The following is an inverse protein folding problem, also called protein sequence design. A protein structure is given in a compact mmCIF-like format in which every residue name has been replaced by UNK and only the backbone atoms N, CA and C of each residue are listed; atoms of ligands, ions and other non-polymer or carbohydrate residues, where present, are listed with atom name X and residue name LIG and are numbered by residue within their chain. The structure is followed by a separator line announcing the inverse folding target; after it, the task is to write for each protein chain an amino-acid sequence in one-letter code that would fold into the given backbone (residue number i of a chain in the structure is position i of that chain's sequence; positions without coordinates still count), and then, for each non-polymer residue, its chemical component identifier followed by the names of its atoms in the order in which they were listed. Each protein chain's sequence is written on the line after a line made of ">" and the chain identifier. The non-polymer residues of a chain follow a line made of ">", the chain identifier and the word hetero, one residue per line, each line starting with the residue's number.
data_IF_784270307985
#
_entry.id   IF_784270307985
#
_cell.length_a   1.000
_cell.length_b   1.000
_cell.length_c   1.000
_cell.angle_alpha   90.00
_cell.angle_beta   90.00
_cell.angle_gamma   90.00
#
_symmetry.space_group_name_H-M   'P 1'
#
loop_
_entity.id
_entity.type
_entity.pdbx_description
1 polymer ?
#
# COMPACT_ATOMS: atom_id res chain seq x y z
N UNK A 1 41.98 -63.82 -31.95
CA UNK A 1 41.56 -63.29 -30.58
C UNK A 1 41.13 -61.59 -31.02
N UNK A 2 39.72 -61.51 -30.89
CA UNK A 2 39.06 -60.34 -31.58
C UNK A 2 38.43 -60.03 -30.09
N UNK A 3 38.72 -58.20 -29.81
CA UNK A 3 38.32 -57.77 -28.30
C UNK A 3 37.02 -56.96 -29.13
N UNK A 4 36.11 -56.84 -29.23
CA UNK A 4 35.24 -55.84 -29.40
C UNK A 4 35.11 -54.74 -28.34
N UNK A 5 35.11 -53.24 -29.56
CA UNK A 5 35.42 -51.99 -28.40
C UNK A 5 33.78 -51.69 -29.08
N UNK A 6 32.90 -51.60 -28.05
CA UNK A 6 31.29 -51.10 -28.18
C UNK A 6 31.78 -49.32 -27.77
N UNK A 7 31.43 -48.79 -28.62
CA UNK A 7 31.48 -47.24 -28.21
C UNK A 7 30.33 -47.23 -27.73
N UNK A 8 30.20 -46.31 -26.60
CA UNK A 8 29.22 -45.72 -25.77
C UNK A 8 28.32 -44.50 -26.25
N UNK A 9 27.55 -44.22 -27.21
CA UNK A 9 26.96 -43.24 -27.42
C UNK A 9 26.10 -42.45 -26.27
N UNK A 10 26.50 -41.24 -25.53
CA UNK A 10 26.02 -40.67 -24.45
C UNK A 10 24.55 -39.74 -25.38
N UNK A 11 23.68 -40.47 -24.74
CA UNK A 11 22.72 -39.38 -25.21
C UNK A 11 22.25 -37.94 -24.62
N UNK A 12 22.18 -37.52 -25.79
CA UNK A 12 21.87 -35.85 -25.43
C UNK A 12 20.89 -36.03 -24.45
N UNK A 13 21.21 -35.62 -23.32
CA UNK A 13 20.26 -35.13 -21.97
C UNK A 13 19.11 -34.33 -22.57
N UNK A 14 17.77 -34.43 -22.50
CA UNK A 14 16.91 -33.49 -22.67
C UNK A 14 17.01 -32.47 -21.54
N UNK A 15 17.39 -31.16 -22.44
CA UNK A 15 17.33 -29.84 -21.84
C UNK A 15 15.74 -29.98 -21.39
N UNK A 16 15.17 -30.08 -20.19
CA UNK A 16 13.99 -29.88 -19.37
C UNK A 16 13.70 -28.19 -19.67
N UNK A 17 13.02 -28.01 -20.32
CA UNK A 17 11.85 -26.75 -21.00
C UNK A 17 11.42 -26.39 -19.40
N UNK A 18 11.91 -25.51 -18.61
CA UNK A 18 11.77 -24.33 -17.46
C UNK A 18 10.22 -24.28 -17.86
N UNK A 19 8.99 -24.82 -17.49
CA UNK A 19 7.46 -24.18 -17.64
C UNK A 19 7.84 -22.78 -17.62
N UNK A 20 7.14 -21.87 -18.14
CA UNK A 20 6.77 -20.48 -17.82
C UNK A 20 5.25 -20.92 -17.27
N UNK A 21 5.45 -20.81 -15.84
CA UNK A 21 4.38 -20.93 -14.85
C UNK A 21 3.17 -19.35 -15.28
N UNK A 22 2.74 -19.45 -16.41
CA UNK A 22 1.94 -18.28 -16.45
C UNK A 22 0.80 -18.47 -15.86
N UNK A 23 -0.23 -17.70 -15.26
CA UNK A 23 -1.46 -17.28 -14.21
C UNK A 23 -2.47 -17.94 -14.45
N UNK A 24 -2.23 -18.97 -15.57
CA UNK A 24 -3.24 -20.07 -16.19
C UNK A 24 -3.44 -20.87 -15.21
N UNK A 25 -2.26 -21.71 -14.41
CA UNK A 25 -1.88 -22.47 -13.46
C UNK A 25 -2.36 -22.62 -12.16
N UNK A 26 -2.24 -21.14 -11.83
CA UNK A 26 -2.58 -20.94 -10.17
C UNK A 26 -4.34 -21.39 -9.74
N UNK A 27 -4.60 -21.70 -8.73
CA UNK A 27 -5.28 -22.45 -7.76
C UNK A 27 -6.41 -21.13 -7.43
N UNK A 28 -7.57 -21.48 -8.07
CA UNK A 28 -8.52 -20.48 -7.74
C UNK A 28 -9.52 -21.71 -6.47
N UNK A 29 -10.14 -20.63 -5.49
CA UNK A 29 -10.81 -21.41 -4.44
C UNK A 29 -12.28 -20.38 -3.81
N UNK A 30 -13.23 -21.24 -3.61
CA UNK A 30 -14.31 -20.71 -3.64
C UNK A 30 -14.04 -19.80 -1.95
N UNK A 31 -13.65 -20.65 -1.48
CA UNK A 31 -13.74 -20.55 0.21
C UNK A 31 -12.07 -20.32 0.60
N UNK A 32 -11.64 -19.34 1.17
CA UNK A 32 -10.35 -19.30 2.12
C UNK A 32 -9.89 -20.58 3.43
N UNK A 33 -10.89 -20.23 3.95
CA UNK A 33 -11.06 -21.22 4.92
C UNK A 33 -11.75 -22.61 4.96
N UNK A 34 -11.17 -23.60 5.04
CA UNK A 34 -11.84 -24.83 5.02
C UNK A 34 -11.19 -25.52 5.91
N UNK A 35 -12.21 -26.21 6.65
CA UNK A 35 -12.43 -27.01 8.31
C UNK A 35 -11.78 -26.30 9.08
N UNK A 36 -12.00 -24.52 9.28
CA UNK A 36 -11.61 -24.32 10.52
C UNK A 36 -9.68 -23.58 9.94
N UNK A 37 -9.58 -24.33 8.87
CA UNK A 37 -8.21 -23.56 8.48
C UNK A 37 -7.57 -22.92 7.32
N UNK A 38 -6.90 -22.31 6.89
CA UNK A 38 -6.53 -21.01 5.63
C UNK A 38 -5.95 -22.37 4.83
N UNK A 39 -6.46 -21.50 3.42
CA UNK A 39 -5.16 -22.13 2.64
C UNK A 39 -4.30 -21.83 1.79
N UNK A 40 -3.17 -21.84 2.18
CA UNK A 40 -1.74 -21.24 2.25
C UNK A 40 -1.42 -21.29 0.59
N UNK A 41 -1.08 -20.11 0.32
CA UNK A 41 -0.53 -20.10 -1.36
C UNK A 41 -0.62 -19.08 -1.99
N UNK A 42 -0.33 -18.96 -3.65
CA UNK A 42 -0.56 -17.99 -4.40
C UNK A 42 -2.34 -18.72 -5.35
N UNK A 43 -2.91 -17.50 -5.44
CA UNK A 43 -4.14 -18.13 -6.12
C UNK A 43 -4.39 -17.05 -7.30
N UNK A 44 -5.27 -17.66 -7.94
CA UNK A 44 -5.74 -17.06 -9.41
C UNK A 44 -6.67 -15.91 -8.80
N UNK A 45 -7.67 -16.62 -7.93
CA UNK A 45 -9.20 -15.82 -7.38
C UNK A 45 -8.99 -16.86 -6.47
N UNK A 46 -9.54 -15.82 -5.19
CA UNK A 46 -10.63 -16.37 -3.85
C UNK A 46 -11.52 -15.25 -3.98
N UNK A 47 -12.95 -15.97 -3.92
CA UNK A 47 -13.94 -15.40 -3.97
C UNK A 47 -14.49 -15.02 -2.57
N UNK A 48 -14.28 -16.17 -1.44
CA UNK A 48 -14.85 -15.56 0.27
C UNK A 48 -13.45 -15.58 0.81
N UNK A 49 -13.09 -14.74 1.48
CA UNK A 49 -12.54 -15.04 2.78
C UNK A 49 -12.64 -15.74 3.66
N UNK A 50 -13.95 -15.65 4.10
CA UNK A 50 -14.77 -16.22 4.99
C UNK A 50 -14.09 -16.14 6.78
N UNK A 51 -13.28 -15.17 6.84
CA UNK A 51 -12.42 -15.10 7.98
C UNK A 51 -13.26 -15.60 9.33
N UNK A 52 -14.24 -15.55 9.67
CA UNK A 52 -14.82 -15.89 10.81
C UNK A 52 -15.23 -17.24 10.92
N UNK A 53 -14.88 -18.19 9.87
CA UNK A 53 -14.78 -19.56 10.21
C UNK A 53 -13.24 -20.54 10.50
N UNK A 54 -12.45 -19.42 10.56
CA UNK A 54 -10.85 -19.35 10.91
C UNK A 54 -11.54 -20.03 12.51
N UNK A 55 -10.52 -21.60 12.90
CA UNK A 55 -10.36 -21.82 14.67
C UNK A 55 -9.03 -21.65 14.69
N UNK A 56 -8.83 -20.37 15.40
CA UNK A 56 -7.68 -20.23 16.46
C UNK A 56 -7.02 -20.58 17.34
N UNK A 57 -7.61 -21.63 17.87
CA UNK A 57 -7.48 -22.35 19.21
C UNK A 57 -6.70 -23.72 18.63
N UNK A 58 -5.43 -23.86 18.98
CA UNK A 58 -4.25 -25.19 18.70
C UNK A 58 -4.87 -26.26 19.78
N UNK A 59 -5.41 -26.05 21.01
CA UNK A 59 -6.11 -27.24 21.74
C UNK A 59 -7.31 -27.15 22.45
N UNK A 60 -8.02 -26.32 22.02
CA UNK A 60 -9.42 -26.78 22.52
C UNK A 60 -10.23 -25.91 21.10
N UNK A 61 -10.69 -27.32 20.40
CA UNK A 61 -12.01 -27.51 19.43
C UNK A 61 -13.13 -25.83 19.98
N UNK A 62 -13.13 -25.89 20.82
CA UNK A 62 -14.17 -24.29 21.63
C UNK A 62 -14.58 -23.46 20.42
N UNK A 63 -15.78 -23.07 19.76
CA UNK A 63 -15.59 -22.05 18.75
C UNK A 63 -15.52 -20.45 19.64
N UNK A 64 -14.66 -20.19 19.28
CA UNK A 64 -14.74 -18.43 19.56
C UNK A 64 -15.62 -17.82 18.78
N UNK A 65 -16.09 -16.79 19.57
CA UNK A 65 -17.70 -16.14 18.88
C UNK A 65 -17.05 -14.64 18.05
N UNK A 66 -17.97 -15.11 17.08
CA UNK A 66 -17.82 -14.16 15.92
C UNK A 66 -17.09 -12.62 15.86
N UNK A 67 -17.43 -11.71 17.08
CA UNK A 67 -17.43 -10.61 17.57
C UNK A 67 -16.17 -10.86 18.36
N UNK A 68 -15.64 -11.65 18.63
CA UNK A 68 -13.67 -11.99 19.28
C UNK A 68 -12.88 -11.80 17.91
N UNK A 69 -13.39 -12.79 16.85
CA UNK A 69 -12.94 -12.38 15.60
C UNK A 69 -12.80 -11.70 14.70
N UNK A 70 -14.19 -11.16 14.74
CA UNK A 70 -13.68 -9.44 14.24
C UNK A 70 -12.93 -8.53 14.71
N UNK A 71 -12.78 -8.20 16.35
CA UNK A 71 -11.96 -7.77 16.75
C UNK A 71 -10.60 -8.18 16.68
N UNK A 72 -10.34 -9.28 16.41
CA UNK A 72 -8.87 -9.67 16.62
C UNK A 72 -8.14 -9.52 15.24
N UNK A 73 -9.07 -9.44 13.84
CA UNK A 73 -8.91 -9.56 12.52
C UNK A 73 -8.40 -8.20 12.71
N UNK A 74 -6.93 -8.33 11.66
CA UNK A 74 -6.46 -7.04 11.55
C UNK A 74 -7.21 -6.73 9.83
N UNK A 75 -7.18 -5.49 9.51
CA UNK A 75 -8.01 -4.94 8.08
C UNK A 75 -7.54 -3.75 7.66
N UNK A 76 -6.96 -3.40 6.34
CA UNK A 76 -5.56 -2.97 5.62
C UNK A 76 -6.50 -2.25 4.51
N UNK A 77 -6.75 -1.29 4.08
CA UNK A 77 -6.90 -0.87 2.82
C UNK A 77 -6.28 0.08 2.24
N UNK A 78 -5.35 0.19 1.24
CA UNK A 78 -4.51 1.05 0.52
C UNK A 78 -4.65 1.44 -1.04
N UNK A 79 -4.78 2.51 -1.30
CA UNK A 79 -4.61 3.04 -2.79
C UNK A 79 -3.61 4.29 -2.74
N UNK A 80 -3.01 3.75 -3.94
CA UNK A 80 -2.21 5.25 -4.39
C UNK A 80 -2.80 5.39 -6.12
N UNK A 81 -2.91 6.63 -5.78
CA UNK A 81 -3.10 6.98 -7.37
C UNK A 81 -2.37 8.36 -7.58
N UNK A 82 -1.85 8.06 -8.68
CA UNK A 82 -1.08 9.16 -9.57
C UNK A 82 -1.55 9.60 -10.79
N UNK A 83 -1.55 10.67 -10.70
CA UNK A 83 -2.17 12.08 -11.95
C UNK A 83 -1.19 13.05 -11.68
N UNK A 84 -0.32 12.80 -12.14
CA UNK A 84 1.27 14.10 -12.70
C UNK A 84 0.89 15.46 -12.46
N UNK A 85 1.45 16.34 -11.87
CA UNK A 85 2.27 15.98 -10.98
C UNK A 85 2.18 15.76 -9.50
N UNK A 86 0.79 15.08 -9.13
CA UNK A 86 -0.20 14.84 -7.84
C UNK A 86 0.16 12.96 -7.75
N UNK A 87 0.72 12.78 -6.50
CA UNK A 87 0.45 11.53 -5.64
C UNK A 87 -0.11 11.53 -4.80
N UNK A 88 -1.42 10.59 -4.93
CA UNK A 88 -2.35 10.56 -3.77
C UNK A 88 -2.21 9.46 -2.89
N UNK A 89 -1.85 8.99 -1.51
CA UNK A 89 -1.89 7.62 -0.93
C UNK A 89 -2.81 7.91 0.21
N UNK A 90 -3.81 7.17 0.24
CA UNK A 90 -4.72 6.92 1.21
C UNK A 90 -4.63 5.45 1.85
N UNK A 91 -5.10 5.71 3.05
CA UNK A 91 -4.72 4.26 3.75
C UNK A 91 -6.10 4.11 5.04
N UNK A 92 -6.84 2.75 4.83
CA UNK A 92 -8.01 2.96 6.03
C UNK A 92 -7.31 1.33 6.55
N UNK A 93 -7.24 1.27 8.06
CA UNK A 93 -6.74 0.50 9.16
C UNK A 93 -7.50 0.34 10.10
N UNK A 94 -7.88 -1.23 10.81
CA UNK A 94 -8.23 -1.57 12.18
C UNK A 94 -7.13 -1.93 12.70
N UNK A 95 -7.15 -1.40 13.96
CA UNK A 95 -6.03 -1.61 15.00
C UNK A 95 -6.58 -2.37 16.19
N UNK A 96 -7.33 -3.18 16.39
CA UNK A 96 -8.01 -3.85 17.42
C UNK A 96 -9.09 -2.96 18.02
N UNK A 97 -9.03 -2.13 18.71
CA UNK A 97 -9.75 -1.23 19.26
C UNK A 97 -10.21 0.11 18.32
N UNK A 98 -9.31 0.49 17.53
CA UNK A 98 -9.33 1.33 16.82
C UNK A 98 -9.06 1.58 15.47
N UNK A 99 -9.68 2.95 14.87
CA UNK A 99 -9.62 2.60 13.45
C UNK A 99 -9.02 3.85 12.99
N UNK A 100 -8.28 3.66 11.96
CA UNK A 100 -6.45 5.02 11.97
C UNK A 100 -7.19 5.04 10.20
N UNK A 101 -7.72 6.24 9.77
CA UNK A 101 -6.83 6.56 8.15
C UNK A 101 -6.24 7.43 8.25
N UNK A 102 -5.18 7.67 7.02
CA UNK A 102 -4.85 8.91 6.73
C UNK A 102 -4.51 8.75 5.25
N UNK A 103 -4.27 10.36 4.84
CA UNK A 103 -4.41 10.59 3.40
C UNK A 103 -3.32 11.38 3.32
N UNK A 104 -2.38 11.47 2.21
CA UNK A 104 -1.51 12.51 1.89
C UNK A 104 -1.33 12.79 0.11
N UNK A 105 -1.41 13.73 -0.07
CA UNK A 105 -1.05 14.32 -1.29
C UNK A 105 0.71 15.01 -1.52
N UNK A 106 1.48 14.58 -2.10
CA UNK A 106 2.44 15.07 -2.75
C UNK A 106 2.64 15.82 -4.00
N UNK A 107 3.10 16.79 -4.03
CA UNK A 107 3.23 17.42 -5.56
C UNK A 107 4.90 17.39 -5.74
N UNK A 108 5.31 16.78 -6.80
CA UNK A 108 6.41 16.17 -7.25
C UNK A 108 7.12 17.93 -7.90
N UNK A 109 6.20 18.52 -8.44
CA UNK A 109 7.18 19.68 -8.98
C UNK A 109 7.54 20.88 -8.06
N UNK A 110 6.83 21.02 -6.71
CA UNK A 110 6.60 21.45 -5.69
C UNK A 110 7.32 20.85 -4.71
N UNK A 111 8.08 19.86 -4.12
CA UNK A 111 8.37 18.82 -3.52
C UNK A 111 7.30 18.77 -2.16
N UNK A 112 5.94 19.46 -2.21
CA UNK A 112 5.26 19.82 -1.25
C UNK A 112 4.48 18.49 -0.62
N UNK A 113 4.41 18.40 0.50
CA UNK A 113 3.56 16.44 0.94
C UNK A 113 2.57 17.59 1.99
N UNK A 114 1.31 17.43 1.97
CA UNK A 114 0.14 17.63 2.32
C UNK A 114 -0.59 16.53 3.25
N UNK A 115 -0.75 16.41 4.62
CA UNK A 115 -1.02 15.13 5.20
C UNK A 115 -2.51 15.36 6.00
N UNK A 116 -3.34 14.20 6.24
CA UNK A 116 -4.81 14.45 6.87
C UNK A 116 -4.49 13.07 7.47
N UNK A 117 -5.11 12.80 8.78
CA UNK A 117 -4.90 11.95 8.84
C UNK A 117 -5.82 12.35 10.27
N UNK A 118 -6.78 10.47 11.13
CA UNK A 118 -7.73 10.98 12.01
C UNK A 118 -7.59 9.46 12.78
N UNK A 119 -7.81 9.24 13.70
CA UNK A 119 -7.94 8.10 14.63
C UNK A 119 -9.43 8.05 15.24
N UNK A 120 -10.04 6.86 15.02
CA UNK A 120 -11.57 6.94 15.54
C UNK A 120 -11.37 5.53 16.83
N UNK A 121 -11.25 5.89 18.24
CA UNK A 121 -11.52 4.59 19.00
C UNK A 121 -12.78 3.68 19.16
N UNK A 122 -12.88 2.63 19.32
CA UNK A 122 -13.89 1.79 19.28
C UNK A 122 -14.54 1.00 18.04
N UNK A 123 -13.96 1.53 16.77
CA UNK A 123 -14.64 0.92 15.30
C UNK A 123 -15.61 2.07 15.22
N UNK A 124 -15.87 2.95 15.63
CA UNK A 124 -17.41 4.16 16.03
C UNK A 124 -17.04 4.78 14.57
N UNK A 125 -18.26 4.83 13.91
CA UNK A 125 -18.31 5.84 12.54
C UNK A 125 -17.64 4.98 11.77
N UNK A 126 -17.06 3.83 11.68
CA UNK A 126 -16.05 2.78 10.87
C UNK A 126 -16.46 1.43 10.42
N UNK A 127 -16.67 0.72 9.32
CA UNK A 127 -16.80 -0.40 8.69
C UNK A 127 -15.94 -1.18 8.03
N UNK A 128 -15.97 -2.08 7.83
CA UNK A 128 -15.42 -2.96 6.88
C UNK A 128 -16.41 -4.45 6.83
N UNK A 129 -16.88 -5.13 6.15
CA UNK A 129 -17.12 -5.92 5.68
C UNK A 129 -16.15 -7.64 6.01
N UNK A 130 -14.92 -7.18 5.47
CA UNK A 130 -14.09 -8.33 5.13
C UNK A 130 -13.96 -9.25 3.93
N UNK A 131 -14.66 -8.36 3.23
CA UNK A 131 -14.64 -9.29 1.55
C UNK A 131 -14.05 -8.51 1.02
N UNK A 132 -13.10 -8.86 0.03
CA UNK A 132 -12.12 -8.11 -0.69
C UNK A 132 -12.91 -8.13 -2.12
N UNK A 133 -14.17 -8.85 -2.59
CA UNK A 133 -14.87 -8.65 -3.82
C UNK A 133 -16.20 -7.33 -3.31
N UNK A 134 -16.71 -7.70 -2.43
CA UNK A 134 -18.05 -6.91 -2.21
C UNK A 134 -18.09 -6.26 -0.92
N UNK A 135 -16.83 -5.50 -0.71
CA UNK A 135 -16.74 -4.58 0.29
C UNK A 135 -17.48 -3.46 0.62
N UNK A 136 -17.53 -2.80 1.75
CA UNK A 136 -17.56 -1.45 1.80
C UNK A 136 -17.02 -0.87 3.11
N UNK A 137 -16.10 -0.02 2.52
CA UNK A 137 -14.82 0.15 3.78
C UNK A 137 -15.45 1.89 3.97
N UNK A 138 -16.21 2.49 5.21
CA UNK A 138 -16.53 3.10 5.51
C UNK A 138 -15.48 3.91 6.57
N UNK A 139 -15.14 5.09 7.11
CA UNK A 139 -14.27 5.94 7.75
C UNK A 139 -14.64 7.17 8.11
N UNK A 140 -15.48 7.50 8.75
CA UNK A 140 -15.92 9.25 8.84
C UNK A 140 -15.32 9.99 10.31
N UNK A 141 -14.67 10.94 9.68
CA UNK A 141 -14.44 11.99 11.12
C UNK A 141 -14.76 13.39 10.88
N UNK A 142 -14.27 14.24 11.37
CA UNK A 142 -13.81 15.97 11.04
C UNK A 142 -13.33 16.12 10.27
N UNK A 143 -11.96 15.11 10.28
CA UNK A 143 -10.88 15.75 9.10
C UNK A 143 -10.62 15.13 7.92
N UNK A 144 -11.36 14.09 7.91
CA UNK A 144 -10.88 13.02 6.75
C UNK A 144 -12.57 12.16 6.77
N UNK A 145 -12.84 11.98 5.97
CA UNK A 145 -13.76 11.12 5.78
C UNK A 145 -13.41 10.01 4.31
N UNK A 146 -13.58 8.75 4.36
CA UNK A 146 -13.33 8.07 3.19
C UNK A 146 -14.37 6.89 3.14
N UNK A 147 -14.62 6.74 1.98
CA UNK A 147 -16.12 6.14 1.77
C UNK A 147 -15.12 4.65 0.36
N UNK A 148 -14.99 3.66 0.46
CA UNK A 148 -14.46 2.81 -0.66
C UNK A 148 -15.24 1.64 -0.87
N UNK A 149 -16.53 1.38 -1.66
CA UNK A 149 -16.92 0.53 -2.46
C UNK A 149 -16.24 -0.40 -3.47
N UNK A 150 -16.70 -1.72 -2.87
CA UNK A 150 -15.62 -2.82 -4.07
C UNK A 150 -17.27 -3.72 -4.37
N UNK A 151 -16.65 -3.56 -5.93
CA UNK A 151 -17.35 -4.61 -6.69
C UNK A 151 -15.87 -5.24 -7.14
N UNK A 152 -16.62 -6.59 -8.02
CA UNK A 152 -15.97 -7.48 -9.05
C UNK A 152 -14.92 -7.40 -10.40
N UNK A 153 -15.92 -5.88 -10.89
CA UNK A 153 -15.31 -4.93 -11.65
C UNK A 153 -14.85 -3.80 -11.17
N UNK A 154 -14.87 -3.23 -10.16
CA UNK A 154 -14.66 -2.07 -9.89
C UNK A 154 -14.50 -1.36 -8.22
N UNK A 155 -14.10 -0.43 -8.08
CA UNK A 155 -13.15 0.12 -6.56
C UNK A 155 -14.09 1.67 -6.69
N UNK A 156 -15.20 1.54 -5.82
CA UNK A 156 -15.31 3.54 -6.18
C UNK A 156 -14.60 3.50 -4.28
N UNK A 157 -13.68 4.84 -5.39
CA UNK A 157 -13.20 6.02 -3.85
C UNK A 157 -13.95 7.41 -3.45
N UNK A 158 -14.46 7.71 -2.58
CA UNK A 158 -14.46 8.89 -2.29
C UNK A 158 -13.81 9.37 -1.03
N UNK A 159 -13.33 10.61 -1.22
CA UNK A 159 -12.34 10.86 0.11
C UNK A 159 -12.76 12.37 0.75
N UNK A 160 -13.50 13.00 1.46
CA UNK A 160 -13.14 14.03 1.95
C UNK A 160 -12.24 14.47 2.90
N UNK A 161 -11.36 15.83 2.71
CA UNK A 161 -11.01 16.12 3.97
C UNK A 161 -10.87 17.79 3.19
N UNK A 162 -9.92 18.75 4.36
CA UNK A 162 -10.11 20.40 4.27
C UNK A 162 -8.65 20.19 3.76
N UNK A 163 -8.50 19.42 2.85
CA UNK A 163 -6.96 19.43 2.55
C UNK A 163 -7.23 19.75 0.59
N UNK A 164 -8.03 18.09 1.00
CA UNK A 164 -8.36 18.07 -0.95
C UNK A 164 -9.65 16.78 -0.84
N UNK A 165 -9.83 16.62 -1.96
CA UNK A 165 -11.17 15.98 -2.11
C UNK A 165 -10.59 14.54 -3.36
N UNK A 166 -10.95 13.53 -3.40
CA UNK A 166 -10.95 12.57 -4.20
C UNK A 166 -12.46 11.74 -4.77
N UNK A 167 -12.59 11.75 -6.23
CA UNK A 167 -13.78 11.16 -6.46
C UNK A 167 -13.43 10.44 -7.39
N UNK A 168 -12.98 9.08 -7.42
CA UNK A 168 -12.63 8.10 -8.27
C UNK A 168 -13.23 6.62 -7.88
N UNK A 169 -13.93 6.49 -9.58
CA UNK A 169 -14.29 5.09 -10.24
C UNK A 169 -12.92 4.21 -10.97
N UNK A 170 -12.52 3.04 -9.96
CA UNK A 170 -11.41 2.67 -10.39
C UNK A 170 -11.85 1.21 -11.16
N UNK A 171 -11.41 0.87 -12.28
CA UNK A 171 -11.95 -0.14 -13.14
C UNK A 171 -10.61 -1.21 -12.00
N UNK A 172 -10.93 -2.75 -12.10
CA UNK A 172 -10.09 -3.73 -11.65
C UNK A 172 -9.29 -4.38 -13.18
N UNK A 173 -8.42 -5.03 -12.62
CA UNK A 173 -7.78 -5.80 -13.92
C UNK A 173 -8.37 -7.22 -13.61
N UNK A 174 -7.61 -7.96 -14.48
CA UNK A 174 -7.74 -9.60 -14.47
C UNK A 174 -6.91 -10.20 -13.72
N UNK A 175 -5.54 -9.52 -13.34
CA UNK A 175 -4.38 -10.26 -12.74
C UNK A 175 -4.17 -9.84 -11.48
N UNK A 176 -4.98 -10.06 -10.70
CA UNK A 176 -3.99 -9.49 -8.86
C UNK A 176 -3.41 -10.32 -8.56
N UNK A 177 -2.60 -9.85 -7.80
CA UNK A 177 -1.97 -10.63 -7.00
C UNK A 177 -2.84 -11.20 -5.45
N UNK A 178 -2.98 -12.30 -5.68
CA UNK A 178 -3.41 -12.90 -4.38
C UNK A 178 -2.82 -13.76 -3.65
N UNK A 179 -2.63 -13.53 -2.41
CA UNK A 179 -1.65 -14.27 -1.23
C UNK A 179 -2.10 -14.90 0.06
N UNK A 180 -2.09 -16.20 0.23
CA UNK A 180 -2.46 -16.20 1.75
C UNK A 180 -1.43 -16.88 2.56
N UNK A 181 -0.67 -16.13 3.65
CA UNK A 181 0.72 -16.63 3.97
C UNK A 181 0.44 -16.90 5.73
N UNK A 182 0.96 -17.80 6.47
CA UNK A 182 1.31 -17.95 8.03
C UNK A 182 1.86 -16.56 8.39
N UNK A 183 0.92 -16.28 9.35
CA UNK A 183 1.43 -14.76 10.60
C UNK A 183 1.86 -15.45 11.58
N UNK A 184 3.16 -15.86 12.11
CA UNK A 184 3.51 -16.84 13.31
C UNK A 184 2.89 -18.15 13.12
N UNK A 185 3.14 -18.83 14.22
CA UNK A 185 1.98 -20.38 14.71
C UNK A 185 0.87 -20.16 14.51
N UNK A 186 -0.07 -18.91 14.99
CA UNK A 186 -1.75 -19.71 14.82
C UNK A 186 -2.37 -18.25 14.12
N UNK A 187 -1.65 -17.63 13.40
CA UNK A 187 -1.93 -16.30 12.21
C UNK A 187 -2.06 -16.67 10.95
N UNK A 188 -2.54 -16.32 10.44
CA UNK A 188 -2.30 -15.69 8.90
C UNK A 188 -2.82 -14.08 8.09
N UNK A 189 -2.01 -14.12 7.02
CA UNK A 189 -2.61 -12.97 6.40
C UNK A 189 -3.49 -13.18 4.40
N UNK A 190 -4.48 -12.85 4.48
CA UNK A 190 -4.91 -12.95 2.64
C UNK A 190 -4.29 -11.67 2.58
N UNK A 191 -3.76 -11.52 1.47
CA UNK A 191 -3.41 -10.03 0.89
C UNK A 191 -3.40 -10.20 -0.37
N UNK A 192 -4.24 -8.71 -1.18
CA UNK A 192 -4.95 -8.54 -3.07
C UNK A 192 -4.10 -7.61 -2.91
N UNK A 193 -3.47 -7.29 -4.08
CA UNK A 193 -2.76 -6.36 -4.92
C UNK A 193 -2.96 -6.42 -6.44
N UNK A 194 -3.39 -5.28 -6.85
CA UNK A 194 -3.69 -4.72 -8.44
C UNK A 194 -3.37 -3.16 -8.71
N UNK A 195 -3.09 -3.45 -9.65
CA UNK A 195 -3.35 -2.36 -10.71
C UNK A 195 -4.93 -2.20 -11.35
N UNK A 196 -5.39 -0.75 -10.85
CA UNK A 196 -6.59 -0.77 -12.08
C UNK A 196 -6.05 -0.45 -13.44
N UNK A 197 -6.83 -0.59 -13.70
CA UNK A 197 -7.14 -0.22 -15.73
C UNK A 197 -7.01 0.40 -16.45
N UNK A 198 -8.53 1.25 -15.51
CA UNK A 198 -9.13 2.62 -15.73
C UNK A 198 -8.87 3.26 -14.47
N UNK A 199 -8.93 4.67 -14.30
CA UNK A 199 -9.13 5.58 -13.35
C UNK A 199 -9.96 6.59 -13.94
N UNK A 200 -11.30 6.79 -13.50
CA UNK A 200 -12.52 7.77 -14.04
C UNK A 200 -12.44 8.69 -12.89
N UNK A 201 -12.63 10.31 -12.75
CA UNK A 201 -13.29 11.23 -11.85
C UNK A 201 -12.24 12.51 -11.68
N UNK A 202 -11.87 12.67 -10.63
CA UNK A 202 -11.45 13.99 -10.29
C UNK A 202 -10.42 14.31 -8.93
N UNK A 203 -9.64 14.88 -8.80
CA UNK A 203 -9.33 14.97 -7.65
C UNK A 203 -9.31 17.23 -7.44
N UNK A 204 -9.67 17.38 -6.45
CA UNK A 204 -9.84 18.75 -6.06
C UNK A 204 -9.17 19.12 -4.93
N UNK A 205 -8.20 20.09 -5.15
CA UNK A 205 -6.88 20.94 -4.04
C UNK A 205 -8.19 21.78 -3.32
N UNK A 206 -8.08 22.16 -2.08
CA UNK A 206 -8.11 22.77 -1.27
C UNK A 206 -7.19 23.98 -1.38
N UNK A 207 -7.54 25.19 -1.19
CA UNK A 207 -6.68 26.45 -1.19
C UNK A 207 -6.75 26.47 0.42
N UNK A 208 -5.43 26.33 1.08
CA UNK A 208 -5.42 26.57 2.74
C UNK A 208 -5.62 27.80 3.01
N UNK A 209 -6.03 28.37 3.87
CA UNK A 209 -6.28 29.57 3.98
C UNK A 209 -5.18 30.18 5.29
N UNK A 210 -4.33 29.67 5.34
CA UNK A 210 -3.25 29.97 5.72
C UNK A 210 -1.63 30.32 5.10
N UNK A 211 -2.23 32.04 4.45
CA UNK A 211 -1.58 32.74 3.78
C UNK A 211 -2.03 34.05 4.62
N UNK A 212 -1.79 34.38 6.13
CA UNK A 212 -1.96 35.60 6.73
C UNK A 212 -1.30 35.26 7.92
N UNK A 213 0.18 36.22 7.57
CA UNK A 213 0.36 36.27 9.13
C UNK A 213 1.58 35.03 9.96
N UNK A 214 2.92 35.07 9.34
CA UNK A 214 3.70 34.98 10.33
C UNK A 214 4.71 35.78 10.20
N UNK A 215 4.61 36.91 10.83
CA UNK A 215 5.84 38.00 10.73
C UNK A 215 6.23 37.31 11.83
N UNK A 216 7.51 36.72 12.17
CA UNK A 216 8.20 36.96 13.16
C UNK A 216 9.03 38.27 13.92
N UNK A 217 7.77 38.36 14.75
CA UNK A 217 8.29 39.34 16.03
C UNK A 217 9.41 38.88 16.83
N UNK A 218 10.38 38.76 16.53
CA UNK A 218 11.51 38.87 17.84
C UNK A 218 11.27 39.88 18.96
N UNK A 219 10.50 39.30 20.35
CA UNK A 219 10.29 40.12 21.31
C UNK A 219 11.84 40.19 22.39
N UNK A 220 12.21 41.43 21.67
CA UNK A 220 13.04 42.05 22.80
C UNK A 220 12.44 42.73 23.43
N UNK A 221 12.32 41.98 24.79
CA UNK A 221 11.93 42.55 25.98
C UNK A 221 12.87 43.96 26.61
N UNK A 222 11.86 45.38 26.34
CA UNK A 222 12.14 46.42 27.11
C UNK A 222 11.34 47.12 27.99
N UNK A 223 10.91 47.18 29.19
CA UNK A 223 9.78 48.04 30.34
C UNK A 223 9.36 49.23 29.36
N UNK A 224 8.52 49.64 29.60
CA UNK A 224 7.72 50.50 30.49
C UNK A 224 5.84 51.19 29.69
N UNK A 225 5.34 51.36 30.59
CA UNK A 225 3.85 51.46 30.27
C UNK A 225 3.64 52.85 29.55
N UNK A 226 2.43 52.67 28.67
CA UNK A 226 1.55 53.81 28.38
C UNK A 226 0.53 53.41 27.90
N UNK A 227 -1.26 53.64 28.82
CA UNK A 227 -2.13 53.66 28.28
C UNK A 227 -2.78 54.45 27.17
N UNK A 228 -2.98 54.33 26.16
CA UNK A 228 -3.83 54.88 25.57
C UNK A 228 -4.98 54.30 24.41
N UNK A 229 -6.26 54.82 25.23
CA UNK A 229 -7.75 54.14 24.57
C UNK A 229 -7.46 54.99 22.88
N UNK A 230 -7.82 54.44 22.10
CA UNK A 230 -8.91 55.11 21.31
C UNK A 230 -9.87 54.19 20.37
N UNK A 231 -11.10 54.90 20.23
CA UNK A 231 -12.46 54.96 20.09
C UNK A 231 -12.50 53.83 19.25
N UNK A 232 -13.39 52.68 19.04
CA UNK A 232 -14.34 52.34 17.96
C UNK A 232 -14.83 53.21 17.00
N UNK A 233 -14.51 52.87 15.36
CA UNK A 233 -15.08 53.28 14.13
C UNK A 233 -15.47 51.83 13.74
N UNK A 234 -16.60 51.92 13.89
CA UNK A 234 -17.57 50.72 12.88
C UNK A 234 -17.40 50.93 11.70
N UNK A 235 -17.08 50.13 10.68
CA UNK A 235 -17.60 50.04 9.32
C UNK A 235 -18.20 48.37 9.11
N UNK A 236 -19.46 48.59 8.95
CA UNK A 236 -19.82 47.09 8.18
C UNK A 236 -19.28 46.86 6.59
N UNK A 237 -17.94 45.98 6.42
CA UNK A 237 -17.73 45.50 5.76
C UNK A 237 -18.52 44.06 6.02
N UNK A 238 -19.40 43.80 5.37
CA UNK A 238 -19.78 42.22 5.51
C UNK A 238 -18.64 41.92 3.73
N UNK A 239 -17.31 41.55 3.99
CA UNK A 239 -16.68 40.08 3.52
C UNK A 239 -17.07 39.14 3.17
N UNK A 240 -17.83 39.26 1.97
CA UNK A 240 -18.26 37.77 1.49
C UNK A 240 -17.26 36.93 2.18
N UNK A 241 -17.19 36.06 2.54
CA UNK A 241 -16.23 34.82 2.67
C UNK A 241 -16.72 33.72 2.02
N UNK A 242 -16.56 33.85 0.74
CA UNK A 242 -16.58 32.69 -0.33
C UNK A 242 -15.66 33.11 -1.92
N UNK A 243 -15.02 32.56 -1.94
CA UNK A 243 -14.45 31.70 -3.17
C UNK A 243 -13.33 31.65 -2.49
N UNK A 244 -12.80 29.97 -1.97
CA UNK A 244 -11.49 29.69 -1.64
C UNK A 244 -11.29 28.64 -3.50
N UNK A 245 -10.63 29.28 -3.88
CA UNK A 245 -10.47 29.15 -5.26
C UNK A 245 -9.62 27.34 -5.18
N UNK A 246 -10.52 26.51 -5.64
CA UNK A 246 -10.24 25.31 -5.23
C UNK A 246 -9.72 24.87 -6.88
N UNK A 247 -8.38 23.96 -7.05
CA UNK A 247 -8.22 23.50 -8.28
C UNK A 247 -8.90 22.26 -8.56
N UNK A 248 -9.55 22.16 -9.59
CA UNK A 248 -10.13 21.35 -10.17
C UNK A 248 -9.25 20.27 -10.82
N UNK A 249 -8.54 19.12 -10.75
CA UNK A 249 -8.29 17.90 -11.67
C UNK A 249 -8.79 16.82 -12.32
N UNK A 250 -9.34 16.55 -13.56
CA UNK A 250 -9.96 15.62 -13.77
C UNK A 250 -8.93 14.62 -14.32
N UNK A 251 -9.51 12.89 -14.25
CA UNK A 251 -8.83 12.23 -14.38
C UNK A 251 -8.60 11.84 -15.61
N UNK A 252 -7.65 10.89 -16.14
CA UNK A 252 -7.33 10.81 -17.54
C UNK A 252 -6.42 9.49 -17.63
N UNK A 253 -6.49 9.44 -18.80
CA UNK A 253 -5.44 7.99 -19.40
C UNK A 253 -4.21 8.11 -18.87
N UNK A 254 -3.47 9.09 -18.39
CA UNK A 254 -2.06 9.11 -17.92
C UNK A 254 -2.36 8.61 -16.35
N UNK A 255 -3.52 8.75 -15.69
CA UNK A 255 -3.81 8.42 -14.37
C UNK A 255 -4.19 6.95 -14.13
N UNK A 256 -3.24 7.07 -12.82
CA UNK A 256 -2.47 5.30 -12.79
C UNK A 256 -3.62 4.99 -10.93
N UNK A 257 -3.98 4.15 -10.67
CA UNK A 257 -3.93 3.72 -9.39
C UNK A 257 -3.76 2.48 -8.99
N UNK A 258 -3.39 1.83 -7.87
CA UNK A 258 -3.23 0.64 -7.65
C UNK A 258 -3.82 0.11 -5.97
N UNK A 259 -4.39 -0.56 -5.94
CA UNK A 259 -5.03 -1.32 -4.58
C UNK A 259 -4.41 -2.56 -3.68
N UNK A 260 -3.49 -2.36 -2.45
CA UNK A 260 -3.21 -3.41 -1.51
C UNK A 260 -4.52 -3.26 -0.49
N UNK A 261 -4.83 -4.63 -0.27
CA UNK A 261 -5.81 -5.14 0.53
C UNK A 261 -5.24 -5.81 1.07
N UNK A 262 -5.60 -6.45 2.42
CA UNK A 262 -5.43 -7.12 3.43
C UNK A 262 -6.63 -7.07 4.62
N UNK A 263 -6.31 -8.85 5.08
CA UNK A 263 -7.03 -8.92 5.80
C UNK A 263 -6.48 -10.35 6.34
N UNK A 264 -6.41 -10.26 7.93
CA UNK A 264 -5.91 -11.70 8.88
C UNK A 264 -5.87 -11.54 10.31
N UNK A 265 -5.26 -12.73 10.92
CA UNK A 265 -4.88 -12.63 12.28
C UNK A 265 -3.14 -12.56 12.16
N UNK A 266 -2.46 -11.10 12.67
CA UNK A 266 -1.70 -11.10 12.69
C UNK A 266 -0.70 -11.36 13.56
N UNK A 267 0.33 -12.03 13.62
CA UNK A 267 1.42 -12.10 14.78
C UNK A 267 1.33 -10.50 15.87
N UNK A 268 1.32 -10.87 17.26
CA UNK A 268 1.48 -9.47 18.01
C UNK A 268 2.51 -8.38 17.51
N UNK A 269 3.44 -8.82 17.03
CA UNK A 269 4.73 -8.00 17.18
C UNK A 269 5.05 -8.29 15.06
N UNK A 270 5.21 -7.39 14.20
CA UNK A 270 5.36 -7.79 12.81
C UNK A 270 6.18 -6.54 12.40
N UNK A 271 7.17 -6.62 11.71
CA UNK A 271 7.73 -5.51 11.29
C UNK A 271 7.86 -5.69 9.61
N UNK A 272 8.19 -4.45 8.70
CA UNK A 272 8.04 -4.84 7.81
C UNK A 272 8.58 -4.02 6.31
N UNK A 273 9.19 -3.82 5.39
CA UNK A 273 9.68 -3.16 4.47
C UNK A 273 8.74 -3.71 3.31
N UNK A 274 8.49 -2.67 2.69
CA UNK A 274 7.47 -2.97 1.09
C UNK A 274 7.99 -1.65 0.45
N UNK A 275 7.44 -1.79 -0.76
CA UNK A 275 7.83 -0.94 -1.43
C UNK A 275 6.96 -0.70 -2.85
N UNK A 276 6.62 -0.17 -3.02
CA UNK A 276 5.35 0.20 -4.42
C UNK A 276 5.95 1.21 -5.60
N UNK A 277 5.83 0.84 -6.79
CA UNK A 277 5.93 1.74 -8.14
C UNK A 277 4.46 1.74 -9.41
N UNK A 278 4.01 2.81 -9.50
CA UNK A 278 2.82 2.85 -10.54
C UNK A 278 3.45 4.24 -11.08
N UNK A 279 3.69 3.48 -12.49
CA UNK A 279 4.15 4.25 -13.58
C UNK A 279 3.88 3.98 -15.05
N UNK A 280 4.54 4.58 -16.21
CA UNK A 280 4.70 4.28 -17.10
C UNK A 280 6.54 4.42 -17.48
N UNK A 281 6.48 3.57 -18.16
CA UNK A 281 7.94 3.28 -18.41
C UNK A 281 8.51 3.88 -19.88
N UNK A 282 9.71 4.22 -19.53
CA UNK A 282 10.15 5.28 -21.08
C UNK A 282 9.42 4.82 -22.31
N UNK A 283 9.28 3.56 -22.76
CA UNK A 283 8.61 2.73 -23.66
C UNK A 283 7.03 2.74 -23.63
N UNK A 284 6.41 3.62 -22.66
CA UNK A 284 5.00 3.62 -22.79
C UNK A 284 4.21 2.57 -21.76
N UNK A 285 5.00 1.68 -21.56
CA UNK A 285 4.25 0.29 -21.32
C UNK A 285 3.65 0.89 -19.51
N UNK A 286 2.63 0.68 -19.18
CA UNK A 286 2.23 0.43 -17.60
C UNK A 286 3.07 -0.82 -17.05
N UNK A 287 3.42 -0.15 -15.95
CA UNK A 287 4.08 -0.85 -15.03
C UNK A 287 4.02 -0.80 -13.56
N UNK A 288 3.88 -1.34 -12.83
CA UNK A 288 3.55 -1.74 -11.26
C UNK A 288 4.60 -2.48 -10.29
N UNK A 289 5.09 -2.12 -9.46
CA UNK A 289 6.01 -2.74 -8.88
C UNK A 289 5.33 -3.05 -7.40
N UNK A 290 5.50 -4.64 -6.98
CA UNK A 290 4.68 -4.61 -5.41
C UNK A 290 6.48 -5.06 -4.81
N UNK A 291 6.73 -5.22 -3.61
CA UNK A 291 8.07 -5.85 -3.36
C UNK A 291 7.71 -5.35 -1.65
N UNK A 292 7.69 -6.93 -0.95
CA UNK A 292 7.91 -6.67 0.79
C UNK A 292 8.33 -7.54 1.23
N UNK A 293 9.24 -7.37 2.56
CA UNK A 293 9.98 -7.99 3.07
C UNK A 293 9.70 -7.85 4.34
N UNK A 294 9.52 -9.51 5.56
CA UNK A 294 9.24 -9.29 6.63
C UNK A 294 7.88 -9.58 6.78
N UNK A 295 7.30 -9.53 6.26
CA UNK A 295 5.64 -9.72 6.22
C UNK A 295 5.15 -11.50 6.15
N UNK A 296 5.86 -11.98 5.02
CA UNK A 296 5.48 -13.66 4.69
C UNK A 296 7.14 -14.18 4.94
N UNK A 297 7.48 -14.71 5.93
CA UNK A 297 8.61 -15.41 6.17
C UNK A 297 8.91 -16.88 6.07
N UNK A 298 7.37 -17.53 5.01
CA UNK A 298 7.35 -18.94 5.15
C UNK A 298 7.43 -19.60 3.48
N UNK A 299 7.92 -18.84 2.39
CA UNK A 299 8.27 -19.88 1.04
C UNK A 299 7.24 -18.94 0.29
N UNK A 300 5.93 -18.03 0.33
CA UNK A 300 5.22 -17.23 0.15
C UNK A 300 5.37 -15.78 -0.26
N UNK A 301 5.59 -15.28 -1.10
CA UNK A 301 6.16 -13.90 -1.35
C UNK A 301 4.92 -12.93 -1.60
N UNK A 302 4.71 -11.08 -1.57
CA UNK A 302 4.07 -11.11 -2.14
C UNK A 302 4.54 -9.78 -3.24
N UNK A 303 5.69 -10.50 -3.73
CA UNK A 303 6.67 -9.60 -4.47
C UNK A 303 5.72 -10.15 -5.87
N UNK A 304 5.62 -9.18 -6.28
CA UNK A 304 4.91 -9.03 -8.07
C UNK A 304 5.29 -7.54 -8.60
N UNK A 305 5.58 -7.59 -10.01
CA UNK A 305 5.38 -6.97 -11.23
C UNK A 305 4.35 -7.14 -12.12
N UNK A 306 3.82 -5.55 -12.79
CA UNK A 306 2.58 -5.72 -13.96
C UNK A 306 3.54 -5.19 -14.70
N UNK A 307 3.37 -5.45 -15.79
CA UNK A 307 3.41 -4.59 -17.32
C UNK A 307 2.50 -5.20 -18.05
N UNK A 308 1.53 -3.74 -18.73
CA UNK A 308 0.50 -3.41 -19.08
C UNK A 308 -0.73 -4.69 -18.64
N UNK A 309 -0.73 -4.63 -17.41
CA UNK A 309 -1.26 -5.73 -16.58
C UNK A 309 -1.34 -7.15 -16.60
N UNK A 310 -0.32 -7.45 -17.28
CA UNK A 310 0.30 -8.78 -16.52
C UNK A 310 1.32 -9.23 -15.89
N UNK A 311 0.47 -9.90 -15.20
CA UNK A 311 1.56 -10.20 -13.85
C UNK A 311 2.82 -11.23 -13.62
N UNK A 312 3.46 -10.54 -13.03
CA UNK A 312 5.21 -11.65 -13.34
C UNK A 312 5.12 -11.82 -11.59
N UNK A 313 5.35 -12.66 -10.93
CA UNK A 313 5.92 -13.03 -9.95
C UNK A 313 7.60 -13.48 -9.48
N UNK A 314 7.87 -12.90 -8.40
CA UNK A 314 9.11 -12.14 -8.01
C UNK A 314 9.47 -13.14 -6.64
N UNK A 315 10.96 -13.39 -6.79
CA UNK A 315 11.43 -13.73 -5.80
C UNK A 315 11.33 -13.07 -4.52
N UNK A 316 11.82 -14.04 -3.23
CA UNK A 316 12.14 -12.91 -2.29
C UNK A 316 13.28 -11.79 -2.18
N UNK A 317 13.17 -10.46 -1.98
CA UNK A 317 14.25 -9.44 -1.89
C UNK A 317 14.95 -9.06 -0.36
N UNK A 318 15.25 -8.31 -0.93
CA UNK A 318 16.39 -8.01 0.52
C UNK A 318 16.38 -6.21 0.96
N UNK A 319 15.87 -5.50 1.96
CA UNK A 319 16.00 -4.08 1.61
C UNK A 319 17.34 -4.08 2.37
N UNK A 320 18.47 -3.37 1.87
CA UNK A 320 19.45 -2.33 2.67
C UNK A 320 19.27 -1.50 2.87
N UNK A 321 19.44 -0.69 4.08
CA UNK A 321 19.08 1.02 4.53
C UNK A 321 20.10 1.42 5.57
N UNK A 322 21.02 2.40 5.70
CA UNK A 322 22.06 2.75 7.19
C UNK A 322 20.45 2.84 8.08
N UNK A 323 20.99 2.54 9.13
CA UNK A 323 20.31 2.45 10.44
C UNK A 323 20.32 3.79 11.11
N UNK A 324 21.29 4.49 11.05
CA UNK A 324 21.88 5.84 11.59
C UNK A 324 21.39 6.77 10.52
N UNK A 325 21.12 6.68 9.11
CA UNK A 325 20.83 7.56 8.22
C UNK A 325 19.85 7.25 7.25
N UNK A 326 18.62 7.12 7.65
CA UNK A 326 17.65 6.63 6.77
C UNK A 326 17.29 7.53 5.89
N UNK A 327 17.84 8.92 5.43
CA UNK A 327 17.74 9.39 4.18
C UNK A 327 18.72 8.93 3.21
N UNK A 328 20.29 7.72 3.40
CA UNK A 328 20.84 7.69 2.49
C UNK A 328 20.05 6.73 1.56
N UNK A 329 20.74 6.19 0.65
CA UNK A 329 20.29 5.67 -0.75
C UNK A 329 20.11 4.26 -0.15
N UNK A 330 18.65 3.49 0.29
CA UNK A 330 18.38 2.01 -0.09
C UNK A 330 18.80 1.42 -0.91
N UNK A 331 19.07 -0.13 -0.39
CA UNK A 331 19.32 -1.24 -2.03
C UNK A 331 18.38 -2.29 -1.79
N UNK A 332 18.02 -2.39 -2.75
CA UNK A 332 16.93 -3.69 -2.84
C UNK A 332 17.07 -4.62 -3.96
N UNK A 333 17.82 -6.11 -3.65
CA UNK A 333 18.25 -6.89 -4.49
C UNK A 333 17.10 -8.40 -4.01
N UNK A 334 17.15 -8.85 -5.04
CA UNK A 334 16.55 -10.40 -4.95
C UNK A 334 17.64 -11.25 -3.98
N UNK A 335 17.23 -12.14 -3.44
CA UNK A 335 17.73 -13.20 -2.41
C UNK A 335 17.98 -14.31 -3.91
N UNK A 336 19.61 -14.02 -4.23
CA UNK A 336 19.86 -15.45 -4.97
C UNK A 336 19.50 -17.22 -4.51
N UNK A 337 18.74 -17.17 -4.74
CA UNK A 337 18.30 -18.73 -4.35
C UNK A 337 19.01 -20.35 -5.35
N UNK A 338 19.75 -19.46 -6.49
CA UNK A 338 20.09 -20.17 -7.49
C UNK A 338 19.39 -20.96 -8.46
N UNK A 339 17.88 -20.96 -8.46
CA UNK A 339 17.21 -21.09 -9.20
C UNK A 339 15.93 -20.44 -10.43
N UNK A 340 16.22 -19.12 -9.68
CA UNK A 340 15.22 -18.25 -10.65
C UNK A 340 16.23 -17.20 -11.80
N UNK A 341 15.63 -17.26 -12.64
CA UNK A 341 15.75 -16.72 -13.82
C UNK A 341 15.66 -14.64 -13.96
N UNK A 342 15.08 -14.34 -12.29
CA UNK A 342 14.25 -13.42 -12.29
C UNK A 342 15.94 -12.42 -11.27
N UNK A 343 16.11 -11.57 -11.92
CA UNK A 343 16.99 -10.75 -11.01
C UNK A 343 16.51 -9.36 -10.77
N UNK A 344 16.66 -8.73 -9.91
CA UNK A 344 16.41 -7.63 -8.98
C UNK A 344 17.52 -6.54 -8.65
N UNK A 345 17.77 -5.72 -9.00
CA UNK A 345 18.79 -4.81 -8.23
C UNK A 345 18.35 -3.21 -8.18
N UNK A 346 17.82 -3.12 -7.29
CA UNK A 346 17.29 -1.80 -7.63
C UNK A 346 18.07 -0.67 -6.32
N UNK A 347 18.15 0.68 -6.73
CA UNK A 347 18.59 1.66 -5.68
C UNK A 347 17.14 2.71 -5.76
N UNK A 348 16.54 2.75 -3.95
CA UNK A 348 15.81 4.03 -3.79
C UNK A 348 16.32 5.30 -3.00
N UNK A 349 16.41 6.36 -3.89
CA UNK A 349 16.40 7.02 -3.01
C UNK A 349 15.72 8.03 -2.46
N UNK A 350 15.70 8.47 -0.97
CA UNK A 350 14.52 9.20 -0.42
C UNK A 350 14.58 10.66 -0.62
N UNK A 351 13.34 11.11 -0.79
CA UNK A 351 13.25 12.26 -1.19
C UNK A 351 12.15 13.04 0.17
N UNK A 352 11.14 12.60 0.30
CA UNK A 352 10.13 13.03 1.35
C UNK A 352 9.61 11.70 2.08
N UNK A 353 9.38 12.03 3.55
CA UNK A 353 8.87 11.21 4.47
C UNK A 353 7.49 11.37 5.10
N UNK A 354 6.61 10.73 4.92
CA UNK A 354 5.45 10.88 6.51
C UNK A 354 5.80 9.97 7.40
N UNK A 355 5.94 10.40 8.39
CA UNK A 355 6.25 9.68 9.49
C UNK A 355 5.25 9.56 10.73
N UNK A 356 4.53 8.76 11.03
CA UNK A 356 4.05 8.81 12.48
C UNK A 356 4.49 7.73 13.41
N UNK A 357 4.35 7.62 15.10
CA UNK A 357 4.60 7.12 15.86
C UNK A 357 3.28 7.15 16.42
N UNK A 358 2.89 5.70 17.22
CA UNK A 358 1.72 5.77 17.86
C UNK A 358 2.31 4.76 19.04
N UNK A 359 2.28 4.78 20.30
CA UNK A 359 2.49 3.71 21.38
C UNK A 359 1.46 4.26 22.82
N UNK A 360 0.66 3.02 22.54
CA UNK A 360 -0.23 3.27 23.85
C UNK A 360 -0.52 1.99 24.49
N UNK A 361 0.83 1.11 24.44
CA UNK A 361 1.69 0.55 25.55
C UNK A 361 1.11 -1.13 24.83
N UNK A 362 -0.13 -1.40 24.86
CA UNK A 362 -0.66 -2.56 24.25
C UNK A 362 -0.62 -2.93 22.71
N UNK A 363 -0.92 -1.35 22.18
CA UNK A 363 -0.62 -1.41 20.61
C UNK A 363 0.39 -0.21 20.27
N UNK A 364 1.66 -0.11 19.74
CA UNK A 364 2.21 0.52 18.90
C UNK A 364 2.59 0.63 17.41
N UNK A 365 2.84 1.68 17.08
CA UNK A 365 3.53 1.63 15.36
C UNK A 365 4.27 2.34 15.54
N UNK A 366 5.48 2.05 14.63
CA UNK A 366 6.21 2.63 14.08
C UNK A 366 6.56 2.89 12.33
N UNK A 367 5.88 4.06 11.55
CA UNK A 367 5.49 3.93 10.81
C UNK A 367 6.30 5.46 10.08
N UNK A 368 6.94 4.76 9.06
CA UNK A 368 7.54 5.68 7.62
C UNK A 368 7.36 5.36 6.35
N UNK A 369 6.61 6.16 5.87
CA UNK A 369 6.62 6.06 4.28
C UNK A 369 7.26 7.05 3.28
N UNK A 370 7.88 6.55 2.66
CA UNK A 370 8.93 7.45 2.35
C UNK A 370 8.67 7.52 0.05
N UNK A 371 8.78 8.81 -0.06
CA UNK A 371 8.24 8.81 -1.15
C UNK A 371 10.05 9.06 -2.04
N UNK A 372 10.31 8.46 -2.86
CA UNK A 372 11.39 8.92 -3.77
C UNK A 372 12.10 8.19 -5.35
N UNK A 373 12.95 8.35 -5.17
CA UNK A 373 13.62 7.84 -6.57
C UNK A 373 14.09 6.84 -6.99
N UNK A 374 13.34 5.83 -7.65
CA UNK A 374 13.71 3.92 -8.05
C UNK A 374 14.64 4.24 -9.21
N UNK A 375 16.06 3.22 -9.24
CA UNK A 375 17.06 3.32 -10.70
C UNK A 375 17.20 2.07 -10.27
N UNK A 376 17.31 1.58 -11.16
CA UNK A 376 17.77 0.15 -11.55
C UNK A 376 17.41 -0.97 -12.28
N UNK A 377 17.40 -1.86 -12.02
CA UNK A 377 16.98 -3.33 -13.08
C UNK A 377 16.18 -4.55 -12.50
N UNK A 378 14.97 -4.69 -12.88
CA UNK A 378 14.52 -6.17 -13.19
C UNK A 378 14.58 -6.97 -14.34
N UNK A 379 14.91 -8.16 -14.46
CA UNK A 379 15.59 -8.72 -15.38
C UNK A 379 14.10 -10.10 -15.19
N UNK A 380 13.60 -10.15 -16.33
CA UNK A 380 12.15 -11.27 -15.91
C UNK A 380 12.74 -12.26 -17.30
N UNK A 381 13.29 -13.34 -16.79
CA UNK A 381 13.90 -13.94 -18.52
C UNK A 381 14.70 -13.43 -19.54
N UNK A 382 14.12 -13.20 -20.62
CA UNK A 382 14.57 -12.42 -21.36
C UNK A 382 14.09 -11.00 -21.48
N UNK A 383 13.29 -10.51 -20.70
CA UNK A 383 12.94 -9.22 -20.98
C UNK A 383 13.22 -8.83 -19.65
N UNK A 384 13.94 -7.42 -19.57
CA UNK A 384 14.53 -6.33 -18.62
C UNK A 384 13.80 -5.15 -18.44
N UNK A 385 13.50 -4.65 -17.79
CA UNK A 385 12.55 -3.33 -17.01
C UNK A 385 13.70 -2.96 -16.46
N UNK A 386 14.20 -1.60 -17.32
CA UNK A 386 15.00 -0.48 -16.75
C UNK A 386 14.18 0.63 -16.33
N UNK A 387 14.69 1.07 -15.21
CA UNK A 387 14.12 1.95 -13.61
C UNK A 387 15.56 3.24 -13.88
N UNK A 388 14.77 4.47 -14.45
CA UNK A 388 15.88 5.66 -14.60
C UNK A 388 15.32 6.60 -13.34
N UNK A 389 15.33 6.92 -12.28
CA UNK A 389 14.49 7.98 -11.16
C UNK A 389 13.09 7.98 -11.10
N UNK A 390 12.79 6.85 -11.11
CA UNK A 390 11.02 6.68 -12.01
C UNK A 390 10.79 7.15 -9.89
N UNK A 391 9.78 7.50 -9.99
CA UNK A 391 8.91 7.99 -8.36
C UNK A 391 8.13 6.80 -8.11
N UNK A 392 8.29 6.74 -7.01
CA UNK A 392 7.54 5.44 -5.61
C UNK A 392 8.00 5.68 -4.46
N UNK A 393 7.27 4.71 -3.71
CA UNK A 393 7.13 4.57 -2.30
C UNK A 393 7.72 3.55 -1.60
N UNK A 394 8.90 3.98 -0.83
CA UNK A 394 9.19 2.91 0.50
C UNK A 394 8.80 2.91 1.51
N UNK A 395 8.86 1.80 2.55
CA UNK A 395 7.91 2.16 3.78
C UNK A 395 9.25 1.08 5.02
N UNK A 396 8.89 1.73 5.96
CA UNK A 396 9.84 0.83 6.90
C UNK A 396 8.65 1.19 8.46
N UNK A 397 7.94 -0.23 8.45
CA UNK A 397 6.74 -0.32 9.61
C UNK A 397 7.35 -1.49 10.47
N UNK A 398 7.18 -1.10 11.66
CA UNK A 398 7.10 -1.49 12.74
C UNK A 398 5.46 -1.28 13.52
N UNK A 399 4.74 -2.66 13.86
CA UNK A 399 3.08 -2.85 14.13
C UNK A 399 3.17 -3.70 15.20
N UNK A 400 2.79 -3.40 16.68
CA UNK A 400 2.68 -4.06 17.64
C UNK A 400 0.90 -4.17 17.93
N UNK A 401 0.02 -5.17 17.41
CA UNK A 401 -0.92 -5.83 17.35
C UNK A 401 -1.78 -5.87 19.10
#
# INVERSE_FOLDING_TARGET
>A
MSQNAESMKLSESTVDKVEDRSAHSLPSTEQLIKQGQPQFGVFAHVEQINYLDYHSHLISQRPVAEWRKQLKANQFAFIQLVHEPYRVCIAVATIKLATTAFAYIYNEDSEQLEIVEALQPLMLNAHFSGDHQHDEIIFTHQKLSVTLNFSPEQVSLRLNSNVFTVNADLQRGSNPLAVCSPSGRRGWSFTQKEPFVETKGELILHQSSKHYGSAVVEQTMTDSAIVETVAADSVNNVVDASKSISKKLVFNSSTHANLDWTLGFMRHETNWFWSCINTKLSDQRQFMLNLSMGVNETGVSENACWIDGQIYYLPPVMFRRAETDKTEVWHISHQNLGWSQIEIDLTFTPLKVYKKTDNYGVVASIFEQWIGLYSGQIKLGQQTVTLDKVMGLAEDHFAKW
#
